data_IF_191303091841
#
_entry.id   IF_191303091841
#
_cell.length_a   1.000
_cell.length_b   1.000
_cell.length_c   1.000
_cell.angle_alpha   90.00
_cell.angle_beta   90.00
_cell.angle_gamma   90.00
#
_symmetry.space_group_name_H-M   'P 1'
#
loop_
_entity.id
_entity.type
_entity.pdbx_description
1 polymer ?
#
# COMPACT_ATOMS: atom_id res chain seq x y z
N UNK A 1 13.92 -10.67 -17.69
CA UNK A 1 13.66 -9.23 -17.48
C UNK A 1 12.71 -9.19 -16.32
N UNK A 2 13.04 -8.30 -15.34
CA UNK A 2 12.82 -8.04 -14.12
C UNK A 2 11.83 -6.45 -14.67
N UNK A 3 10.29 -6.74 -14.53
CA UNK A 3 9.31 -5.84 -14.68
C UNK A 3 8.51 -5.21 -13.56
N UNK A 4 8.47 -3.82 -12.87
CA UNK A 4 7.92 -2.84 -11.88
C UNK A 4 6.04 -2.61 -12.83
N UNK A 5 5.29 -3.11 -11.80
CA UNK A 5 3.79 -2.68 -12.47
C UNK A 5 3.67 -1.54 -11.22
N UNK A 6 3.26 -0.51 -11.96
CA UNK A 6 2.09 0.37 -10.93
C UNK A 6 0.79 0.32 -11.21
N UNK A 7 -0.48 0.13 -10.23
CA UNK A 7 -1.80 0.07 -10.68
C UNK A 7 -2.12 1.59 -9.90
N UNK A 8 -3.13 2.00 -10.64
CA UNK A 8 -3.35 3.55 -10.34
C UNK A 8 -4.84 3.55 -10.63
N UNK A 9 -5.41 4.19 -9.91
CA UNK A 9 -6.81 4.48 -9.90
C UNK A 9 -7.38 5.28 -8.68
N UNK A 10 -8.74 5.52 -8.53
CA UNK A 10 -9.13 5.89 -7.47
C UNK A 10 -9.58 4.77 -6.26
N UNK A 11 -10.59 5.22 -5.28
CA UNK A 11 -10.44 4.45 -3.92
C UNK A 11 -11.81 3.41 -4.85
N UNK A 12 -11.58 2.23 -4.72
CA UNK A 12 -13.11 1.46 -4.71
C UNK A 12 -13.07 1.30 -6.19
N UNK A 13 -11.61 1.36 -6.86
CA UNK A 13 -11.21 0.94 -8.94
C UNK A 13 -10.77 -0.29 -9.01
N UNK A 14 -11.14 -1.51 -7.76
CA UNK A 14 -10.37 -2.67 -7.90
C UNK A 14 -8.92 -3.06 -8.04
N UNK A 15 -8.05 -1.64 -8.07
CA UNK A 15 -6.90 -1.86 -8.23
C UNK A 15 -6.33 -2.95 -7.09
N UNK A 16 -6.73 -3.24 -5.74
CA UNK A 16 -6.34 -4.08 -5.09
C UNK A 16 -6.42 -5.45 -5.12
N UNK A 17 -7.00 -5.73 -5.84
CA UNK A 17 -7.99 -6.68 -6.59
C UNK A 17 -7.13 -7.68 -7.58
N UNK A 18 -6.83 -6.48 -8.62
CA UNK A 18 -6.11 -6.91 -10.30
C UNK A 18 -4.63 -6.72 -9.92
N UNK A 19 -4.16 -5.83 -8.88
CA UNK A 19 -2.86 -6.29 -8.65
C UNK A 19 -2.44 -7.51 -7.91
N UNK A 20 -3.19 -8.09 -6.89
CA UNK A 20 -2.84 -9.35 -6.49
C UNK A 20 -3.20 -10.81 -7.65
N UNK A 21 -4.10 -10.50 -8.76
CA UNK A 21 -4.15 -11.21 -9.83
C UNK A 21 -3.00 -11.62 -11.03
N UNK A 22 -2.59 -10.35 -11.37
CA UNK A 22 -1.27 -9.93 -11.84
C UNK A 22 -0.15 -10.73 -11.30
N UNK A 23 0.33 -10.39 -9.93
CA UNK A 23 0.92 -10.63 -9.12
C UNK A 23 1.15 -12.14 -8.84
N UNK A 24 0.12 -12.67 -9.15
CA UNK A 24 -0.07 -13.91 -8.89
C UNK A 24 0.48 -14.43 -10.66
N UNK A 25 -0.41 -13.99 -10.85
CA UNK A 25 0.03 -15.07 -12.86
C UNK A 25 1.52 -14.79 -13.14
N UNK A 26 2.12 -13.91 -12.37
CA UNK A 26 3.45 -13.32 -12.74
C UNK A 26 4.47 -13.52 -12.41
N UNK A 27 4.45 -14.52 -10.93
CA UNK A 27 5.29 -14.63 -10.04
C UNK A 27 5.70 -13.47 -8.93
N UNK A 28 5.04 -12.11 -9.22
CA UNK A 28 6.00 -10.89 -8.42
C UNK A 28 5.38 -11.29 -7.05
N UNK A 29 5.68 -9.87 -6.09
CA UNK A 29 5.55 -9.92 -5.23
C UNK A 29 4.89 -8.17 -5.04
N UNK A 30 3.80 -8.71 -4.49
CA UNK A 30 3.02 -7.32 -4.46
C UNK A 30 3.30 -6.44 -3.07
N UNK A 31 3.26 -5.31 -3.84
CA UNK A 31 3.72 -4.11 -2.57
C UNK A 31 2.13 -2.97 -2.68
N UNK A 32 1.96 -2.79 -1.34
CA UNK A 32 0.63 -1.61 -1.02
C UNK A 32 1.13 -1.06 -0.26
N UNK A 33 1.03 0.38 -0.12
CA UNK A 33 1.84 1.32 1.05
C UNK A 33 0.98 1.44 1.61
N UNK A 34 -0.76 1.65 1.08
CA UNK A 34 -1.45 1.40 2.33
C UNK A 34 -1.78 -0.15 3.42
N UNK A 35 -1.03 -0.83 2.44
CA UNK A 35 -1.12 -2.42 3.28
C UNK A 35 -0.10 -2.10 4.26
N UNK A 36 1.72 -2.06 3.98
CA UNK A 36 2.59 -1.54 5.12
C UNK A 36 1.71 -0.24 6.21
N UNK A 37 1.06 0.29 6.22
CA UNK A 37 1.01 1.61 6.86
C UNK A 37 -0.01 0.89 7.89
N UNK A 38 -1.10 0.53 7.53
CA UNK A 38 -1.77 -0.35 8.42
C UNK A 38 -1.53 -1.71 9.40
N UNK A 39 -0.31 -2.32 8.66
CA UNK A 39 0.77 -3.08 9.28
C UNK A 39 1.63 -2.34 10.34
N UNK A 40 2.22 -1.25 10.37
CA UNK A 40 2.96 -0.27 10.88
C UNK A 40 2.24 -0.07 12.31
N UNK A 41 1.26 0.47 11.93
CA UNK A 41 0.03 1.26 12.82
C UNK A 41 -0.34 -0.12 14.07
N UNK A 42 -0.62 -1.49 13.47
CA UNK A 42 -1.11 -2.28 13.82
C UNK A 42 -0.12 -3.07 14.94
N UNK A 43 1.10 -2.94 14.10
CA UNK A 43 2.14 -3.08 15.43
C UNK A 43 2.81 -2.02 16.32
N UNK A 44 1.70 -0.91 16.55
CA UNK A 44 2.88 -0.15 17.29
C UNK A 44 4.23 0.55 16.83
N UNK A 45 4.44 0.54 15.70
CA UNK A 45 6.07 0.82 15.53
C UNK A 45 6.05 2.43 15.75
N UNK A 46 7.10 2.67 15.58
CA UNK A 46 7.28 4.52 15.48
C UNK A 46 6.96 4.83 14.57
N UNK A 47 7.27 4.40 13.56
CA UNK A 47 6.37 4.89 11.81
C UNK A 47 5.59 4.72 11.82
N UNK A 48 4.54 3.61 12.21
CA UNK A 48 3.38 3.97 12.65
C UNK A 48 2.88 4.44 13.09
N UNK A 49 2.99 4.86 14.43
CA UNK A 49 2.37 5.92 14.96
C UNK A 49 2.10 7.61 14.10
N UNK A 50 3.79 7.45 13.92
CA UNK A 50 3.92 8.92 13.40
C UNK A 50 2.96 9.21 11.84
N UNK A 51 3.13 8.16 11.30
CA UNK A 51 2.12 8.26 9.92
C UNK A 51 0.42 8.07 10.32
N UNK A 52 0.46 7.35 11.01
CA UNK A 52 -1.42 7.62 11.96
C UNK A 52 -1.69 8.95 12.09
N UNK A 53 -0.93 9.61 12.84
CA UNK A 53 -0.88 11.42 13.21
C UNK A 53 -1.11 12.14 11.43
N UNK A 54 -0.60 11.87 10.28
CA UNK A 54 -1.51 12.15 9.11
C UNK A 54 -2.92 11.40 8.30
N UNK A 55 -2.23 9.89 8.39
CA UNK A 55 -3.45 9.21 8.59
C UNK A 55 -4.92 9.73 8.24
N UNK A 56 -4.67 9.70 9.63
CA UNK A 56 -6.29 10.41 10.67
C UNK A 56 -7.08 11.30 10.29
N UNK A 57 -6.31 12.52 9.97
CA UNK A 57 -6.80 13.91 8.77
C UNK A 57 -6.61 13.85 7.80
N UNK A 58 -6.40 13.03 6.78
CA UNK A 58 -6.80 12.58 5.65
C UNK A 58 -5.93 12.90 4.76
N UNK A 59 -4.75 13.36 5.33
CA UNK A 59 -3.08 14.10 4.94
C UNK A 59 -2.04 12.89 4.41
N UNK A 60 -1.51 14.03 3.38
CA UNK A 60 -0.43 12.86 3.01
C UNK A 60 0.48 12.37 3.71
N UNK A 61 0.84 11.12 3.96
CA UNK A 61 2.45 10.53 5.17
C UNK A 61 3.19 11.60 3.99
N UNK A 62 4.22 12.13 4.99
CA UNK A 62 5.42 13.15 3.91
C UNK A 62 6.53 11.57 3.80
N UNK A 63 7.65 11.99 2.80
CA UNK A 63 8.93 11.26 2.74
C UNK A 63 9.32 11.05 3.65
#
# INVERSE_FOLDING_TARGET
MRGFFVFLGPPGAGKGTQSKVVAARLGLRQISSGEIFRENLKNQTELGILANEYIKVGELVPD
#
